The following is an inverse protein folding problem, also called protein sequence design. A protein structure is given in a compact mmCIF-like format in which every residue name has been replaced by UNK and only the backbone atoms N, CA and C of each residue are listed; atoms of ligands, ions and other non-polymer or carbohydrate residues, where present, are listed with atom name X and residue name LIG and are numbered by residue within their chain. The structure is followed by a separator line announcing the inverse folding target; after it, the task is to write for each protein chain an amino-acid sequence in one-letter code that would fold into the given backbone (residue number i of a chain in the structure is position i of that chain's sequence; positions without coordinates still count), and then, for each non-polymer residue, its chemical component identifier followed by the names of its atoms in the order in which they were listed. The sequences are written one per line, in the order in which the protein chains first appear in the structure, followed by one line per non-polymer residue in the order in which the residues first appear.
data_IF_264399507877
#
_entry.id   IF_264399507877
#
_cell.length_a   1.000
_cell.length_b   1.000
_cell.length_c   1.000
_cell.angle_alpha   90.00
_cell.angle_beta   90.00
_cell.angle_gamma   90.00
#
_symmetry.space_group_name_H-M   'P 1'
#
loop_
_entity.id
_entity.type
_entity.pdbx_description
1 polymer ?
#
# COMPACT_ATOMS: atom_id res chain seq x y z
N UNK A 1 -3.08 -14.00 67.43
CA UNK A 1 -1.80 -13.78 67.80
C UNK A 1 -1.11 -13.55 66.90
N UNK A 2 -0.72 -11.99 67.16
CA UNK A 2 0.14 -11.61 66.03
C UNK A 2 1.59 -12.05 65.41
N UNK A 3 2.04 -11.92 64.10
CA UNK A 3 3.20 -11.77 63.78
C UNK A 3 3.67 -12.06 62.00
N UNK A 4 3.20 -10.34 61.57
CA UNK A 4 4.25 -10.10 60.66
C UNK A 4 5.32 -10.76 59.21
N UNK A 5 4.72 -10.84 58.10
CA UNK A 5 5.65 -9.78 57.12
C UNK A 5 6.48 -9.92 56.24
N UNK A 6 6.11 -10.41 55.02
CA UNK A 6 6.92 -10.53 53.86
C UNK A 6 7.12 -9.79 52.55
N UNK A 7 6.55 -8.93 53.26
CA UNK A 7 6.63 -7.41 52.27
C UNK A 7 7.76 -6.31 52.01
N UNK A 8 9.11 -7.30 52.65
CA UNK A 8 10.18 -5.95 52.89
C UNK A 8 11.46 -6.62 52.05
N UNK A 9 10.89 -7.18 50.77
CA UNK A 9 12.30 -7.31 50.42
C UNK A 9 12.49 -6.99 48.34
N UNK A 10 11.08 -7.04 48.14
CA UNK A 10 10.92 -6.49 46.75
C UNK A 10 11.04 -5.23 46.76
N UNK A 11 10.76 -4.00 47.22
CA UNK A 11 10.21 -2.61 47.25
C UNK A 11 11.72 -1.82 47.04
N UNK A 12 13.05 -2.42 47.70
CA UNK A 12 13.56 -1.90 47.50
C UNK A 12 14.96 -2.17 46.46
N UNK A 13 14.61 -2.77 45.43
CA UNK A 13 15.43 -3.29 44.55
C UNK A 13 14.62 -2.12 43.26
N UNK A 14 13.59 -1.43 43.35
CA UNK A 14 12.89 -1.06 42.42
C UNK A 14 12.67 0.64 42.19
N UNK A 15 13.69 1.22 43.24
CA UNK A 15 13.94 2.67 43.14
C UNK A 15 15.22 3.51 42.81
N UNK A 16 16.09 2.48 41.96
CA UNK A 16 17.32 3.48 41.24
C UNK A 16 17.76 2.30 39.80
N UNK A 17 16.50 2.62 38.94
CA UNK A 17 16.91 2.90 37.47
C UNK A 17 16.55 4.07 36.68
N UNK A 18 16.05 5.41 37.46
CA UNK A 18 15.34 6.31 36.64
C UNK A 18 15.98 7.91 37.01
N UNK A 19 17.72 7.29 36.05
CA UNK A 19 18.44 8.91 35.82
C UNK A 19 19.19 8.09 34.44
N UNK A 20 18.93 8.95 33.53
CA UNK A 20 19.79 9.02 31.96
C UNK A 20 19.73 7.85 31.05
N UNK A 21 18.45 7.68 30.10
CA UNK A 21 18.46 7.51 28.79
C UNK A 21 17.64 8.17 27.96
N UNK A 22 17.27 9.27 28.27
CA UNK A 22 16.65 10.46 26.58
C UNK A 22 17.57 10.33 25.71
N UNK A 23 17.70 9.37 24.96
CA UNK A 23 17.82 9.60 23.53
C UNK A 23 16.52 9.69 22.47
N UNK A 24 16.37 11.07 22.42
CA UNK A 24 15.40 11.41 21.06
C UNK A 24 16.26 10.78 19.97
N UNK A 25 15.64 10.53 18.74
CA UNK A 25 15.55 10.03 18.05
C UNK A 25 16.75 11.16 17.05
N UNK A 26 17.53 12.12 16.71
CA UNK A 26 17.71 12.91 15.82
C UNK A 26 17.90 12.44 14.20
N UNK A 27 16.61 12.54 13.83
CA UNK A 27 16.61 12.52 12.43
C UNK A 27 17.61 13.63 11.46
N UNK A 28 19.41 13.07 11.63
CA UNK A 28 20.07 13.72 11.41
C UNK A 28 19.79 13.68 9.67
N UNK A 29 19.79 14.79 8.49
CA UNK A 29 19.49 14.15 6.98
C UNK A 29 20.91 13.82 6.76
N UNK A 30 21.07 12.30 6.75
CA UNK A 30 22.36 11.77 6.12
C UNK A 30 22.53 12.40 4.91
N UNK A 31 23.06 13.49 4.39
CA UNK A 31 23.68 14.34 3.10
C UNK A 31 24.40 12.96 2.72
N UNK A 32 23.61 12.99 1.99
CA UNK A 32 24.77 11.35 1.67
C UNK A 32 25.85 11.78 0.73
N UNK A 33 27.00 11.89 1.19
CA UNK A 33 28.21 12.41 1.05
C UNK A 33 28.88 11.07 -0.28
N UNK A 34 28.31 11.18 -1.86
CA UNK A 34 28.63 10.25 -2.59
C UNK A 34 29.99 10.39 -2.53
N UNK A 35 31.00 9.84 -2.03
CA UNK A 35 32.45 9.43 -1.83
C UNK A 35 32.86 9.24 -3.50
N UNK A 36 32.21 9.74 -4.43
CA UNK A 36 33.07 9.94 -5.82
C UNK A 36 34.54 9.91 -5.39
N UNK A 37 35.27 8.86 -5.29
CA UNK A 37 36.76 8.61 -5.82
C UNK A 37 37.43 9.61 -6.70
N UNK A 38 37.85 10.78 -6.62
CA UNK A 38 38.73 11.56 -7.73
C UNK A 38 39.41 10.59 -8.62
N UNK A 39 38.20 10.29 -9.92
CA UNK A 39 39.30 9.82 -11.25
C UNK A 39 40.04 11.37 -11.48
N UNK A 40 41.06 11.33 -11.76
CA UNK A 40 41.66 12.43 -12.24
C UNK A 40 41.19 12.96 -13.32
N UNK A 41 40.33 14.39 -13.13
CA UNK A 41 39.75 15.59 -13.83
C UNK A 41 40.79 17.04 -13.73
N UNK A 42 41.92 17.20 -13.58
CA UNK A 42 42.66 18.27 -13.09
C UNK A 42 42.95 18.74 -15.02
N UNK A 43 42.82 18.44 -15.63
CA UNK A 43 43.19 18.26 -17.05
C UNK A 43 42.33 18.64 -17.98
N UNK A 44 41.23 18.15 -18.42
CA UNK A 44 40.16 18.58 -19.17
C UNK A 44 40.01 20.28 -19.22
N UNK A 45 39.66 21.03 -20.83
CA UNK A 45 38.88 22.52 -20.35
C UNK A 45 37.87 22.51 -19.72
N UNK A 46 37.29 23.19 -19.04
CA UNK A 46 36.24 23.49 -18.02
C UNK A 46 34.91 23.54 -19.05
N UNK A 47 35.06 24.00 -20.37
CA UNK A 47 33.83 24.19 -21.23
C UNK A 47 33.47 22.54 -21.53
N UNK A 48 34.14 21.71 -21.29
CA UNK A 48 33.51 19.71 -21.48
C UNK A 48 32.63 20.05 -20.18
N UNK A 49 33.28 20.00 -18.80
CA UNK A 49 32.67 20.13 -17.50
C UNK A 49 31.45 20.50 -17.76
N UNK A 50 30.87 21.81 -18.04
CA UNK A 50 29.81 22.45 -18.14
C UNK A 50 28.24 21.87 -18.98
N UNK A 51 29.03 21.32 -20.28
CA UNK A 51 27.70 20.00 -21.21
C UNK A 51 28.17 18.97 -19.72
N UNK A 52 28.69 17.99 -20.00
CA UNK A 52 28.64 16.65 -18.79
C UNK A 52 27.58 17.29 -18.03
N UNK A 53 27.77 17.80 -17.33
CA UNK A 53 27.10 18.14 -15.66
C UNK A 53 25.71 19.04 -16.40
N UNK A 54 25.85 19.96 -16.95
CA UNK A 54 23.97 19.89 -17.68
C UNK A 54 23.28 18.67 -18.22
N UNK A 55 23.90 17.60 -18.65
CA UNK A 55 23.17 17.07 -19.29
C UNK A 55 23.16 15.77 -18.43
N UNK A 56 24.08 15.73 -17.09
CA UNK A 56 23.11 14.87 -16.18
C UNK A 56 22.35 15.37 -15.17
N UNK A 57 21.83 16.80 -14.95
CA UNK A 57 21.18 17.25 -14.27
C UNK A 57 19.86 17.76 -15.37
N UNK A 58 19.48 17.05 -16.76
CA UNK A 58 18.37 16.94 -17.20
C UNK A 58 17.88 15.56 -17.30
N UNK A 59 17.43 14.66 -16.76
CA UNK A 59 17.16 13.48 -16.40
C UNK A 59 16.14 14.28 -15.50
N UNK A 60 14.80 14.82 -16.22
CA UNK A 60 13.55 15.38 -15.38
C UNK A 60 13.25 13.68 -14.89
N UNK A 61 12.86 13.14 -13.44
CA UNK A 61 12.42 12.28 -13.26
C UNK A 61 10.37 12.74 -13.23
N UNK A 62 10.52 12.10 -14.52
CA UNK A 62 9.25 11.90 -15.01
C UNK A 62 8.26 11.01 -14.33
N UNK A 63 7.64 11.77 -12.96
CA UNK A 63 6.97 11.06 -11.81
C UNK A 63 5.06 10.30 -12.99
N UNK A 64 5.52 8.76 -12.91
CA UNK A 64 4.08 8.24 -13.48
C UNK A 64 3.14 8.74 -12.51
N UNK A 65 1.78 9.32 -12.80
CA UNK A 65 0.44 9.12 -11.92
C UNK A 65 -0.37 7.64 -12.62
N UNK A 66 -0.04 6.76 -11.61
CA UNK A 66 -1.28 6.05 -11.89
C UNK A 66 -2.61 6.02 -12.13
N UNK A 67 -3.29 4.88 -12.86
CA UNK A 67 -4.71 4.98 -13.15
C UNK A 67 -5.75 5.81 -12.22
N UNK A 68 -5.29 5.54 -10.97
CA UNK A 68 -6.29 5.50 -10.25
C UNK A 68 -5.84 7.02 -9.29
N UNK A 69 -5.22 6.92 -9.52
CA UNK A 69 -4.60 8.82 -9.30
C UNK A 69 -5.28 9.80 -9.91
N UNK A 70 -5.78 9.23 -11.43
CA UNK A 70 -6.43 10.38 -12.04
C UNK A 70 -8.03 10.24 -11.89
N UNK A 71 -8.35 9.97 -10.62
CA UNK A 71 -9.62 10.66 -9.99
C UNK A 71 -10.68 11.32 -10.39
N UNK A 72 -10.15 12.15 -11.39
CA UNK A 72 -11.29 13.55 -11.67
C UNK A 72 -11.78 12.68 -13.11
N UNK A 73 -10.83 12.01 -13.51
CA UNK A 73 -11.37 11.51 -14.89
C UNK A 73 -12.32 11.00 -15.51
N UNK A 74 -12.41 9.39 -13.75
CA UNK A 74 -13.13 8.24 -13.91
C UNK A 74 -14.63 8.70 -13.08
N UNK A 75 -14.07 10.05 -11.71
CA UNK A 75 -15.57 9.71 -11.22
C UNK A 75 -16.68 10.01 -11.53
N UNK A 76 -16.61 10.95 -12.46
CA UNK A 76 -18.00 11.28 -12.98
C UNK A 76 -18.80 10.36 -14.04
N UNK A 77 -17.80 9.17 -14.40
CA UNK A 77 -18.12 8.08 -14.93
C UNK A 77 -18.98 6.83 -14.07
N UNK A 78 -18.61 7.12 -12.28
CA UNK A 78 -19.23 6.46 -11.65
C UNK A 78 -20.56 6.60 -11.29
N UNK A 79 -20.36 8.02 -11.42
CA UNK A 79 -22.04 8.62 -10.57
C UNK A 79 -23.20 7.81 -10.56
N UNK A 80 -23.96 7.95 -9.53
CA UNK A 80 -25.35 6.91 -9.91
C UNK A 80 -25.60 5.76 -10.38
N UNK A 81 -23.97 4.97 -10.65
CA UNK A 81 -23.81 3.56 -10.81
C UNK A 81 -23.84 2.22 -9.84
N UNK A 82 -24.16 1.42 -9.65
CA UNK A 82 -23.74 0.31 -8.87
C UNK A 82 -21.87 -0.41 -9.28
N UNK A 83 -20.71 -0.04 -8.41
CA UNK A 83 -19.54 -0.11 -9.30
C UNK A 83 -19.17 -1.30 -8.04
N UNK A 84 -18.66 -2.17 -8.91
CA UNK A 84 -17.80 -3.73 -8.25
C UNK A 84 -16.35 -2.95 -8.60
N UNK A 85 -15.84 -4.22 -7.11
CA UNK A 85 -13.99 -3.75 -7.49
C UNK A 85 -13.58 -4.95 -7.74
N UNK A 86 -12.53 -4.97 -8.70
CA UNK A 86 -12.11 -5.84 -8.52
C UNK A 86 -10.64 -5.50 -8.37
N UNK A 87 -9.86 -5.55 -6.73
CA UNK A 87 -8.72 -5.11 -6.27
C UNK A 87 -8.67 -5.81 -5.63
N UNK A 88 -7.06 -5.69 -4.67
CA UNK A 88 -6.39 -6.21 -3.65
C UNK A 88 -5.59 -5.12 -3.02
N UNK A 89 -5.14 -5.37 -1.85
CA UNK A 89 -4.23 -4.69 -1.18
C UNK A 89 -3.10 -4.17 -1.94
N UNK A 90 -2.70 -4.02 -3.10
CA UNK A 90 -2.19 -3.11 -3.91
C UNK A 90 -2.84 -1.92 -4.57
N UNK A 91 -4.28 -1.86 -4.30
CA UNK A 91 -5.12 -0.98 -4.88
C UNK A 91 -5.07 0.39 -3.90
N UNK A 92 -4.09 1.38 -3.76
CA UNK A 92 -3.66 2.50 -3.08
C UNK A 92 -3.60 3.59 -3.44
N UNK A 93 -4.28 4.32 -2.67
CA UNK A 93 -4.17 6.27 -3.78
C UNK A 93 -3.74 6.77 -2.04
N UNK A 94 -2.53 7.66 -2.36
CA UNK A 94 -2.23 8.13 -1.28
C UNK A 94 -2.12 7.48 0.29
N UNK A 95 -1.88 6.32 0.50
CA UNK A 95 -2.40 5.18 1.77
C UNK A 95 -3.51 4.87 1.95
N UNK A 96 -4.32 5.58 1.29
CA UNK A 96 -5.90 4.68 1.43
C UNK A 96 -6.18 4.10 0.40
N UNK A 97 -6.67 2.65 1.10
CA UNK A 97 -7.18 1.45 -0.32
C UNK A 97 -8.32 2.10 -1.18
N UNK A 98 -8.09 1.82 -2.33
CA UNK A 98 -8.87 2.64 -2.89
C UNK A 98 -10.34 2.71 -3.02
N UNK A 99 -11.56 1.42 -2.13
CA UNK A 99 -12.22 0.87 -1.74
C UNK A 99 -12.77 2.38 -1.16
N UNK A 100 -12.38 2.39 0.35
CA UNK A 100 -12.48 3.74 1.49
C UNK A 100 -12.44 4.98 0.46
N UNK A 101 -11.31 5.05 -0.39
CA UNK A 101 -11.39 6.16 -1.07
C UNK A 101 -12.88 6.35 -2.11
N UNK A 102 -13.05 5.47 -2.74
CA UNK A 102 -14.36 5.58 -3.56
C UNK A 102 -15.21 5.86 -2.47
N UNK A 103 -16.02 5.37 -1.28
CA UNK A 103 -16.74 5.39 -0.50
C UNK A 103 -17.25 6.83 -0.04
N UNK A 104 -15.47 7.24 0.47
CA UNK A 104 -15.53 8.51 0.74
C UNK A 104 -15.89 9.77 -0.20
N UNK A 105 -15.98 9.53 -1.49
CA UNK A 105 -16.74 10.63 -2.55
C UNK A 105 -17.84 9.83 -2.63
N UNK A 106 -18.79 9.38 -2.18
CA UNK A 106 -20.40 8.97 -2.12
C UNK A 106 -20.79 7.98 -3.22
N UNK A 107 -19.38 7.41 -3.65
CA UNK A 107 -19.68 6.23 -4.49
C UNK A 107 -19.87 4.51 -4.30
N UNK A 108 -21.23 4.45 -4.84
CA UNK A 108 -22.21 3.01 -4.45
C UNK A 108 -21.60 1.91 -4.84
N UNK A 109 -19.86 1.48 -4.49
CA UNK A 109 -19.54 0.44 -4.76
C UNK A 109 -20.65 -1.03 -3.74
N UNK A 110 -21.35 -2.11 -4.31
CA UNK A 110 -21.62 -2.40 -4.46
C UNK A 110 -20.82 -4.54 -4.02
N UNK A 111 -20.50 -4.44 -4.78
CA UNK A 111 -19.23 -5.65 -4.79
C UNK A 111 -17.99 -5.64 -5.34
N UNK A 112 -17.26 -6.55 -4.23
CA UNK A 112 -15.84 -6.26 -4.51
C UNK A 112 -15.29 -7.68 -5.08
N UNK A 113 -14.40 -8.07 -6.06
CA UNK A 113 -14.17 -9.26 -6.72
C UNK A 113 -12.81 -9.28 -5.79
N UNK A 114 -12.60 -10.26 -4.93
CA UNK A 114 -10.91 -10.53 -4.52
C UNK A 114 -10.62 -11.83 -5.24
N UNK A 115 -9.14 -12.15 -5.66
CA UNK A 115 -8.37 -12.98 -5.77
C UNK A 115 -7.69 -13.40 -4.55
N UNK A 116 -6.70 -14.82 -4.70
CA UNK A 116 -6.23 -15.43 -4.00
C UNK A 116 -5.56 -14.83 -2.36
N UNK A 117 -4.99 -13.71 -2.55
CA UNK A 117 -4.33 -13.42 -1.31
C UNK A 117 -5.12 -12.28 -0.18
N UNK A 118 -6.39 -12.06 -0.56
CA UNK A 118 -7.40 -11.58 0.37
C UNK A 118 -7.39 -10.27 0.17
N UNK A 119 -8.79 -9.54 -0.19
CA UNK A 119 -8.71 -7.94 -0.37
C UNK A 119 -7.74 -7.20 0.15
N UNK A 120 -8.10 -7.06 1.66
CA UNK A 120 -7.10 -6.18 2.63
C UNK A 120 -5.78 -6.24 3.09
N UNK A 121 -5.04 -7.96 2.20
CA UNK A 121 -3.85 -8.34 2.96
C UNK A 121 -4.00 -8.96 4.13
N UNK A 122 -4.58 -9.07 4.98
CA UNK A 122 -4.74 -9.45 6.15
C UNK A 122 -4.85 -10.85 6.66
N UNK A 123 -5.32 -12.04 5.52
CA UNK A 123 -5.66 -13.20 5.49
C UNK A 123 -4.66 -13.49 4.60
N UNK A 124 -3.67 -14.67 5.50
CA UNK A 124 -2.39 -15.87 5.07
C UNK A 124 -2.78 -16.60 4.11
N UNK A 125 -1.48 -16.96 3.73
CA UNK A 125 -1.76 -17.78 2.30
C UNK A 125 -2.11 -18.92 2.48
N UNK A 126 -3.02 -19.23 1.86
CA UNK A 126 -3.48 -20.51 1.72
C UNK A 126 -5.34 -20.93 2.86
N UNK A 127 -5.50 -20.16 3.63
CA UNK A 127 -6.66 -20.40 3.71
C UNK A 127 -7.98 -19.92 2.68
N UNK A 128 -8.90 -21.52 2.81
CA UNK A 128 -9.81 -21.30 1.92
C UNK A 128 -11.35 -19.85 2.86
N UNK A 129 -11.22 -19.03 1.95
CA UNK A 129 -12.11 -17.84 2.16
C UNK A 129 -13.74 -18.15 1.42
N UNK A 130 -14.43 -18.63 1.98
CA UNK A 130 -15.96 -18.27 2.01
C UNK A 130 -16.48 -17.28 1.57
N UNK A 131 -17.23 -17.02 1.07
CA UNK A 131 -18.28 -15.93 0.54
C UNK A 131 -17.77 -14.65 1.82
N UNK A 132 -16.84 -13.75 1.76
CA UNK A 132 -16.02 -13.30 2.81
C UNK A 132 -17.31 -11.36 2.63
N UNK A 133 -17.64 -10.75 3.88
CA UNK A 133 -17.86 -9.45 3.79
C UNK A 133 -16.73 -8.74 4.31
N UNK A 134 -16.45 -7.63 3.93
CA UNK A 134 -15.38 -6.47 4.18
C UNK A 134 -15.57 -5.89 5.44
N UNK A 135 -14.96 -6.20 6.92
CA UNK A 135 -15.89 -5.77 7.81
C UNK A 135 -15.56 -4.24 8.47
N UNK A 136 -14.70 -3.40 7.78
CA UNK A 136 -14.63 -2.45 7.71
C UNK A 136 -16.14 -1.45 7.00
N UNK A 137 -16.48 -1.87 5.91
CA UNK A 137 -17.48 -1.66 4.81
C UNK A 137 -19.11 -2.22 4.74
N UNK A 138 -18.38 -3.36 5.01
CA UNK A 138 -20.32 -4.59 4.96
C UNK A 138 -20.36 -4.83 3.95
N UNK A 139 -19.46 -4.42 2.87
CA UNK A 139 -19.34 -5.01 1.33
C UNK A 139 -18.81 -6.22 1.28
N UNK A 140 -19.92 -6.98 -0.20
CA UNK A 140 -19.81 -8.36 -0.21
C UNK A 140 -18.55 -8.61 -1.18
N UNK A 141 -17.22 -9.67 -0.57
CA UNK A 141 -16.50 -9.73 -1.14
C UNK A 141 -16.42 -11.42 -1.71
N UNK A 142 -16.54 -11.41 -3.25
CA UNK A 142 -16.85 -12.50 -3.91
C UNK A 142 -15.36 -12.91 -4.20
N UNK A 143 -14.70 -14.27 -4.13
CA UNK A 143 -13.52 -14.93 -4.50
C UNK A 143 -13.49 -14.93 -6.05
N UNK A 144 -12.76 -15.27 -6.51
CA UNK A 144 -12.54 -14.89 -8.24
C UNK A 144 -11.73 -16.17 -8.45
N UNK A 145 -11.20 -16.89 -7.74
CA UNK A 145 -10.38 -18.04 -8.06
C UNK A 145 -10.66 -19.47 -8.13
N UNK A 146 -9.76 -20.30 -8.53
CA UNK A 146 -9.73 -21.96 -8.86
C UNK A 146 -11.05 -22.18 -9.55
N UNK A 147 -12.07 -22.33 -9.01
CA UNK A 147 -13.19 -23.11 -9.86
C UNK A 147 -14.25 -22.23 -10.37
N UNK A 148 -14.19 -20.67 -9.83
CA UNK A 148 -14.95 -19.54 -9.70
C UNK A 148 -14.06 -18.29 -10.48
N UNK A 149 -13.01 -18.85 -11.18
CA UNK A 149 -12.23 -17.84 -11.84
C UNK A 149 -12.93 -16.53 -13.08
N UNK A 150 -14.23 -17.27 -12.93
CA UNK A 150 -15.18 -16.47 -14.07
C UNK A 150 -16.10 -15.90 -13.45
N UNK A 151 -16.46 -14.86 -12.72
CA UNK A 151 -18.09 -14.51 -12.50
C UNK A 151 -18.98 -14.80 -12.98
N UNK A 152 -19.82 -15.48 -11.95
CA UNK A 152 -21.20 -16.01 -12.46
C UNK A 152 -22.62 -15.17 -12.87
N UNK A 153 -23.13 -15.06 -13.81
CA UNK A 153 -24.20 -13.83 -14.47
C UNK A 153 -25.16 -13.33 -12.59
N UNK A 154 -25.15 -14.13 -11.73
CA UNK A 154 -25.62 -13.82 -10.63
C UNK A 154 -25.08 -13.11 -9.80
N UNK A 155 -23.52 -13.00 -9.71
CA UNK A 155 -22.42 -12.48 -9.71
C UNK A 155 -22.70 -11.22 -9.89
N UNK A 156 -22.66 -10.74 -10.89
CA UNK A 156 -22.59 -9.88 -11.77
C UNK A 156 -23.97 -8.80 -12.08
N UNK A 157 -25.75 -9.40 -11.89
CA UNK A 157 -26.09 -8.93 -11.38
C UNK A 157 -25.78 -7.33 -10.54
N UNK A 158 -27.01 -6.63 -10.93
CA UNK A 158 -27.18 -5.37 -10.39
C UNK A 158 -25.63 -4.60 -10.12
N UNK A 159 -24.75 -4.92 -10.99
CA UNK A 159 -23.19 -4.38 -11.44
C UNK A 159 -23.32 -3.73 -12.76
N UNK A 160 -23.26 -2.03 -12.83
CA UNK A 160 -23.28 -1.15 -14.12
C UNK A 160 -21.93 -1.15 -14.53
N UNK A 161 -20.85 -1.01 -13.19
CA UNK A 161 -19.40 -1.05 -13.83
C UNK A 161 -18.73 -1.59 -13.19
N UNK A 162 -17.47 -2.75 -13.70
CA UNK A 162 -16.49 -2.90 -12.78
C UNK A 162 -14.84 -2.29 -13.02
N UNK A 163 -14.77 -1.92 -12.00
CA UNK A 163 -13.15 -1.40 -11.50
C UNK A 163 -11.89 -2.10 -11.50
N UNK A 164 -11.32 -2.64 -12.28
CA UNK A 164 -9.98 -3.29 -12.19
C UNK A 164 -8.58 -2.42 -11.97
N UNK A 165 -8.18 -2.66 -10.45
CA UNK A 165 -6.86 -1.86 -10.40
C UNK A 165 -6.09 -2.77 -9.39
N UNK A 166 -5.01 -3.53 -9.90
CA UNK A 166 -4.39 -4.72 -9.12
C UNK A 166 -3.27 -4.24 -10.06
N UNK A 167 -2.17 -4.27 -9.13
CA UNK A 167 -0.85 -4.37 -9.33
C UNK A 167 -0.19 -5.53 -9.96
N UNK A 168 -0.17 -5.66 -11.33
CA UNK A 168 0.57 -6.93 -11.55
C UNK A 168 2.25 -6.69 -11.32
N UNK A 169 3.09 -7.67 -12.14
CA UNK A 169 4.45 -8.03 -11.71
C UNK A 169 4.77 -8.07 -13.43
N UNK A 170 4.12 -8.09 -14.34
CA UNK A 170 4.39 -8.45 -15.47
C UNK A 170 4.88 -9.94 -16.25
N UNK A 171 4.98 -10.97 -15.56
CA UNK A 171 5.42 -12.42 -15.95
C UNK A 171 3.83 -13.58 -16.22
N UNK A 172 3.99 -14.36 -16.90
CA UNK A 172 2.71 -14.73 -17.15
C UNK A 172 2.13 -15.98 -16.30
N UNK A 173 3.08 -16.19 -15.01
CA UNK A 173 2.85 -17.02 -14.17
C UNK A 173 2.25 -16.59 -13.26
N UNK A 174 2.13 -15.47 -12.99
CA UNK A 174 0.81 -14.80 -11.84
C UNK A 174 0.19 -14.31 -12.74
N UNK A 175 -1.05 -14.51 -11.55
CA UNK A 175 -2.45 -15.02 -12.30
C UNK A 175 -3.30 -13.92 -12.47
N UNK A 176 -3.03 -12.66 -11.82
CA UNK A 176 -3.94 -11.81 -12.05
C UNK A 176 -4.68 -10.86 -13.06
N UNK A 177 -4.14 -11.03 -13.88
CA UNK A 177 -4.48 -10.49 -16.00
C UNK A 177 -5.63 -11.58 -16.39
N UNK A 178 -5.26 -12.82 -15.96
CA UNK A 178 -5.76 -14.32 -16.16
C UNK A 178 -7.47 -14.43 -15.26
N UNK A 179 -7.15 -13.81 -13.99
CA UNK A 179 -8.37 -14.06 -13.36
C UNK A 179 -9.75 -13.06 -13.85
#
# INVERSE_FOLDING_TARGET
MLRKSSYLSVFISWLILLFFFSCSPKISNKIVHNKTKNVIIDSLPNTIISDTVKKVNLVEKHIIEPGDKQFHKYLPLLAGKNVALAANQTSVIDSVHLLDFLLSRNINVVKIFALEHGFRGTVDRGEHFSAETDKKTGIPIIAVYGKNRKPKAEQLADIDIVIFDIQDVGVRFYTYISS
#
